data_IF_074524544182
#
_entry.id   IF_074524544182
#
_cell.length_a   1.000
_cell.length_b   1.000
_cell.length_c   1.000
_cell.angle_alpha   90.00
_cell.angle_beta   90.00
_cell.angle_gamma   90.00
#
_symmetry.space_group_name_H-M   'P 1'
#
loop_
_entity.id
_entity.type
_entity.pdbx_description
1 polymer ?
#
# COMPACT_ATOMS: atom_id res chain seq x y z
N UNK A 1 82.46 7.71 8.92
CA UNK A 1 82.84 6.25 9.89
C UNK A 1 81.87 5.61 10.64
N UNK A 2 81.45 4.79 10.62
CA UNK A 2 80.22 3.65 11.05
C UNK A 2 78.76 4.44 11.51
N UNK A 3 78.21 3.94 10.48
CA UNK A 3 77.36 2.51 10.62
C UNK A 3 76.89 2.01 12.21
N UNK A 4 76.10 2.02 12.44
CA UNK A 4 75.37 1.37 13.69
C UNK A 4 73.84 2.09 14.00
N UNK A 5 72.78 1.25 13.55
CA UNK A 5 71.30 0.46 14.09
C UNK A 5 70.67 0.33 12.90
N UNK A 6 70.81 -0.46 11.57
CA UNK A 6 70.45 -1.29 11.15
C UNK A 6 69.62 -2.43 11.96
N UNK A 7 68.25 -2.53 12.93
CA UNK A 7 67.71 -3.58 13.59
C UNK A 7 66.35 -2.99 14.67
N UNK A 8 65.76 -2.32 13.85
CA UNK A 8 64.10 -2.18 14.06
C UNK A 8 63.71 -1.90 12.93
N UNK A 9 63.67 -3.18 11.96
CA UNK A 9 62.31 -3.05 11.04
C UNK A 9 62.03 -4.13 10.89
N UNK A 10 60.42 -4.19 11.26
CA UNK A 10 59.69 -5.28 10.92
C UNK A 10 58.47 -5.01 12.11
N UNK A 11 58.12 -4.51 13.37
CA UNK A 11 57.16 -4.37 13.96
C UNK A 11 56.24 -3.01 14.80
N UNK A 12 56.56 -2.22 13.91
CA UNK A 12 55.74 -0.95 14.04
C UNK A 12 54.90 -0.79 12.98
N UNK A 13 54.44 -2.48 12.11
CA UNK A 13 53.54 -2.23 11.08
C UNK A 13 52.53 -3.83 12.08
N UNK A 14 51.63 -3.85 12.77
CA UNK A 14 51.00 -4.61 13.78
C UNK A 14 50.16 -3.54 15.20
N UNK A 15 49.73 -2.50 14.76
CA UNK A 15 49.27 -2.21 16.07
C UNK A 15 48.20 -0.86 15.46
N UNK A 16 47.18 -1.02 13.90
CA UNK A 16 46.77 -0.64 13.83
C UNK A 16 45.74 -1.21 12.79
N UNK A 17 45.28 -2.70 13.21
CA UNK A 17 44.53 -3.55 12.47
C UNK A 17 43.44 -4.08 13.84
N UNK A 18 42.60 -3.02 13.74
CA UNK A 18 41.56 -3.37 14.78
C UNK A 18 40.45 -1.94 15.29
N UNK A 19 39.55 -1.93 14.75
CA UNK A 19 38.82 -1.32 15.17
C UNK A 19 37.41 -1.08 13.55
N UNK A 20 37.38 -2.05 13.20
CA UNK A 20 36.45 -2.54 12.73
C UNK A 20 35.27 -2.39 12.98
N UNK A 21 34.80 -1.12 13.55
CA UNK A 21 33.04 -1.24 14.22
C UNK A 21 31.98 -1.69 13.27
N UNK A 22 31.75 -3.12 12.91
CA UNK A 22 30.68 -3.42 12.07
C UNK A 22 29.61 -3.13 13.44
N UNK A 23 29.12 -2.36 12.83
CA UNK A 23 27.48 -1.20 12.95
C UNK A 23 27.07 -2.42 11.89
N UNK A 24 26.45 -3.24 12.74
CA UNK A 24 24.89 -4.14 12.20
C UNK A 24 24.30 -3.33 12.30
N UNK A 25 23.38 -2.33 11.18
CA UNK A 25 22.57 -2.07 11.44
C UNK A 25 21.18 -2.83 11.64
N UNK A 26 21.06 -3.10 12.89
CA UNK A 26 19.73 -4.14 13.08
C UNK A 26 18.71 -3.43 12.65
N UNK A 27 18.15 -3.40 10.89
CA UNK A 27 16.98 -3.03 10.21
C UNK A 27 15.86 -4.05 11.08
N UNK A 28 14.92 -3.20 12.12
CA UNK A 28 14.09 -3.70 12.45
C UNK A 28 12.69 -4.31 10.97
N UNK A 29 12.94 -5.77 11.33
CA UNK A 29 12.16 -6.32 9.90
C UNK A 29 10.93 -6.00 10.37
N UNK A 30 9.78 -5.19 9.90
CA UNK A 30 8.77 -5.13 10.57
C UNK A 30 7.77 -6.27 9.52
N UNK A 31 7.19 -7.61 10.76
CA UNK A 31 6.78 -8.15 9.77
C UNK A 31 6.06 -7.78 8.26
N UNK A 32 5.45 -7.76 7.34
CA UNK A 32 5.28 -7.30 5.90
C UNK A 32 4.66 -8.79 5.64
N UNK A 33 3.10 -8.90 5.56
CA UNK A 33 2.71 -10.06 4.58
C UNK A 33 2.35 -9.57 3.02
N UNK A 34 3.17 -10.06 2.18
CA UNK A 34 2.69 -9.72 1.12
C UNK A 34 1.74 -10.85 0.54
N UNK A 35 0.15 -10.53 0.40
CA UNK A 35 -0.75 -11.66 -0.08
C UNK A 35 -0.88 -11.31 -1.63
N UNK A 36 -0.70 -10.36 -2.48
CA UNK A 36 -0.47 -10.72 -3.96
C UNK A 36 0.47 -9.47 -4.42
N UNK A 37 0.86 -9.71 -5.51
CA UNK A 37 1.78 -8.39 -5.94
C UNK A 37 0.61 -7.33 -7.08
N UNK A 38 1.31 -6.52 -6.85
CA UNK A 38 0.68 -4.99 -7.74
C UNK A 38 0.11 -6.18 -9.45
N UNK A 39 1.13 -6.52 -9.62
CA UNK A 39 1.39 -7.18 -11.13
C UNK A 39 0.42 -7.70 -11.38
N UNK A 40 0.59 -8.92 -10.40
CA UNK A 40 -0.46 -10.45 -10.49
C UNK A 40 -1.82 -9.89 -10.13
N UNK A 41 -2.11 -8.95 -9.52
CA UNK A 41 -3.65 -8.27 -9.24
C UNK A 41 -3.72 -7.70 -10.80
N UNK A 42 -3.17 -6.93 -11.12
CA UNK A 42 -3.70 -6.37 -12.88
C UNK A 42 -3.58 -7.56 -13.83
N UNK A 43 -2.71 -8.55 -14.08
CA UNK A 43 -3.02 -9.11 -15.15
C UNK A 43 -4.63 -9.99 -14.51
N UNK A 44 -4.66 -10.66 -13.56
CA UNK A 44 -6.01 -11.07 -12.71
C UNK A 44 -6.90 -10.34 -13.74
N UNK A 45 -7.06 -8.62 -13.30
CA UNK A 45 -8.49 -8.04 -13.20
C UNK A 45 -8.38 -7.59 -14.67
N UNK A 46 -7.96 -7.13 -15.39
CA UNK A 46 -7.67 -7.38 -16.61
C UNK A 46 -7.47 -8.30 -17.89
N UNK A 47 -7.09 -9.40 -17.82
CA UNK A 47 -6.99 -10.32 -18.37
C UNK A 47 -6.34 -10.26 -19.27
N UNK A 48 -6.86 -10.25 -20.67
CA UNK A 48 -6.28 -10.48 -21.87
C UNK A 48 -6.38 -8.79 -22.44
N UNK A 49 -7.60 -8.21 -21.59
CA UNK A 49 -7.80 -6.58 -22.15
C UNK A 49 -6.08 -5.86 -22.03
N UNK A 50 -5.62 -4.91 -23.02
CA UNK A 50 -4.69 -3.77 -22.61
C UNK A 50 -5.01 -2.92 -21.87
N UNK A 51 -4.23 -2.56 -21.06
CA UNK A 51 -4.55 -1.83 -20.04
C UNK A 51 -3.16 -1.34 -19.49
N UNK A 52 -3.80 0.16 -19.58
CA UNK A 52 -2.27 1.33 -19.10
C UNK A 52 -2.50 2.04 -17.82
N UNK A 53 -1.34 2.61 -17.64
CA UNK A 53 -1.15 3.41 -16.23
C UNK A 53 -1.32 5.08 -16.76
N UNK A 54 -2.45 5.33 -15.90
CA UNK A 54 -2.42 7.18 -15.81
C UNK A 54 -2.81 7.72 -14.76
N UNK A 55 -2.54 9.17 -14.75
CA UNK A 55 -2.70 10.27 -13.39
C UNK A 55 -3.71 10.79 -13.22
N UNK A 56 -4.28 10.38 -12.09
CA UNK A 56 -5.89 11.55 -12.10
C UNK A 56 -4.91 12.53 -10.89
N UNK A 57 -4.94 14.06 -10.98
CA UNK A 57 -4.44 14.54 -10.98
C UNK A 57 -6.09 15.15 -9.62
N UNK A 58 -5.83 15.52 -8.17
CA UNK A 58 -6.68 15.72 -7.76
C UNK A 58 -6.75 17.96 -7.53
N UNK A 59 -7.96 18.31 -8.06
CA UNK A 59 -8.11 19.20 -7.25
C UNK A 59 -8.41 19.76 -5.68
N UNK A 60 -9.11 20.91 -5.66
CA UNK A 60 -9.17 21.04 -3.91
C UNK A 60 -10.70 20.14 -3.69
N UNK A 61 -11.19 20.30 -4.84
CA UNK A 61 -12.86 19.57 -4.79
C UNK A 61 -12.88 18.22 -4.07
N UNK A 62 -11.60 17.26 -5.09
CA UNK A 62 -11.83 16.14 -5.13
C UNK A 62 -10.68 16.21 -3.83
N UNK A 63 -9.56 16.58 -3.23
CA UNK A 63 -9.20 15.89 -2.20
C UNK A 63 -10.05 16.42 -0.82
N UNK A 64 -11.01 17.26 -1.21
CA UNK A 64 -12.03 17.54 -0.15
C UNK A 64 -12.82 16.83 0.21
N UNK A 65 -13.20 15.91 -1.11
CA UNK A 65 -13.98 14.88 -0.68
C UNK A 65 -13.21 13.40 -0.33
N UNK A 66 -11.82 13.44 -0.93
CA UNK A 66 -11.27 12.59 -0.37
C UNK A 66 -10.78 12.59 1.20
N UNK A 67 -10.15 13.60 1.27
CA UNK A 67 -10.56 13.89 3.24
C UNK A 67 -11.25 13.50 4.00
N UNK A 68 -12.33 13.80 3.62
CA UNK A 68 -13.83 13.61 4.40
C UNK A 68 -13.95 12.17 4.44
N UNK A 69 -13.59 11.13 3.16
CA UNK A 69 -14.22 9.86 3.39
C UNK A 69 -12.81 9.21 4.52
N UNK A 70 -11.44 9.60 4.13
CA UNK A 70 -10.51 9.10 5.21
C UNK A 70 -10.11 9.77 6.47
N UNK A 71 -11.25 10.98 6.26
CA UNK A 71 -10.94 11.14 7.98
C UNK A 71 -9.71 11.72 8.29
N UNK A 72 -8.86 11.65 7.28
CA UNK A 72 -7.38 12.62 7.29
C UNK A 72 -6.83 12.80 5.74
N UNK A 73 -5.59 13.91 5.95
CA UNK A 73 -5.37 14.60 4.86
C UNK A 73 -4.92 13.81 4.28
N UNK A 74 -5.64 13.46 2.37
CA UNK A 74 -4.88 12.94 1.82
C UNK A 74 -3.59 13.20 1.26
N UNK A 75 -2.57 13.11 1.61
CA UNK A 75 -1.24 14.01 1.17
C UNK A 75 -1.03 14.41 -0.33
N UNK A 76 -1.21 13.44 -1.20
CA UNK A 76 -1.03 13.09 -2.60
C UNK A 76 -1.64 14.23 -3.63
N UNK A 77 -1.27 15.34 -4.52
CA UNK A 77 -2.28 16.12 -5.20
C UNK A 77 -2.35 15.47 -6.64
N UNK A 78 -2.13 14.27 -6.34
CA UNK A 78 -2.23 13.29 -8.23
C UNK A 78 -1.56 11.95 -7.70
N UNK A 79 -2.78 10.89 -8.26
CA UNK A 79 -2.74 9.16 -7.62
C UNK A 79 -2.54 8.25 -9.31
N UNK A 80 -1.76 7.43 -9.15
CA UNK A 80 -1.92 6.41 -10.00
C UNK A 80 -2.81 5.64 -10.56
N UNK A 81 -3.44 5.34 -11.44
CA UNK A 81 -4.12 4.01 -11.25
C UNK A 81 -3.86 3.37 -12.69
N UNK A 82 -4.59 2.17 -12.50
CA UNK A 82 -4.40 1.61 -14.04
C UNK A 82 -5.91 1.71 -14.54
N UNK A 83 -5.99 1.53 -16.93
CA UNK A 83 -7.29 1.83 -17.01
C UNK A 83 -7.40 0.99 -18.49
N UNK A 84 -8.53 0.32 -18.60
CA UNK A 84 -8.95 0.04 -19.47
C UNK A 84 -10.30 -0.06 -19.83
N UNK A 85 -10.75 1.03 -21.01
CA UNK A 85 -12.33 1.25 -21.41
C UNK A 85 -12.89 1.67 -20.58
N UNK A 86 -13.84 0.72 -19.50
CA UNK A 86 -14.76 1.26 -18.53
C UNK A 86 -14.00 1.06 -17.18
N UNK A 87 -12.75 0.35 -17.12
CA UNK A 87 -12.24 -0.81 -16.05
C UNK A 87 -10.90 0.52 -15.52
N UNK A 88 -11.17 0.83 -14.35
CA UNK A 88 -10.22 0.87 -13.12
C UNK A 88 -9.46 0.23 -11.99
N UNK A 89 -8.28 0.41 -12.08
CA UNK A 89 -7.81 -0.35 -11.04
C UNK A 89 -6.83 1.07 -9.80
N UNK A 90 -7.34 0.69 -8.59
CA UNK A 90 -6.66 2.01 -7.73
C UNK A 90 -5.95 0.83 -6.67
N UNK A 91 -4.76 1.37 -6.59
CA UNK A 91 -3.91 0.45 -5.74
C UNK A 91 -3.48 2.31 -4.96
N UNK A 92 -3.78 1.57 -3.43
CA UNK A 92 -4.28 2.39 -2.15
C UNK A 92 -3.43 2.36 -0.82
N UNK A 93 -3.00 2.95 -0.35
CA UNK A 93 -2.13 2.97 1.14
C UNK A 93 -2.83 3.42 1.91
N UNK A 94 -3.90 3.04 3.14
CA UNK A 94 -4.47 3.49 4.00
C UNK A 94 -4.18 3.18 5.19
N UNK A 95 -4.01 4.29 6.23
CA UNK A 95 -3.22 4.11 7.58
C UNK A 95 -4.98 2.89 8.52
N UNK A 96 -4.02 1.82 8.83
CA UNK A 96 -4.46 0.73 9.72
C UNK A 96 -4.29 1.39 11.30
N UNK A 97 -4.24 0.27 12.47
CA UNK A 97 -4.21 1.05 13.83
C UNK A 97 -2.90 1.77 13.77
N UNK A 98 -1.98 1.09 13.18
CA UNK A 98 -0.51 1.70 13.71
C UNK A 98 0.46 1.69 12.29
N UNK A 99 0.02 1.02 10.74
CA UNK A 99 0.75 0.88 9.79
C UNK A 99 0.03 0.64 8.54
N UNK A 100 -0.09 1.11 7.37
CA UNK A 100 -0.35 1.27 6.15
C UNK A 100 -0.87 -0.05 5.50
N UNK A 101 -2.03 -0.63 5.42
CA UNK A 101 -2.91 -1.72 4.35
C UNK A 101 -2.60 -1.14 3.07
N UNK A 102 -1.85 -1.87 2.00
CA UNK A 102 -2.15 -1.56 0.88
C UNK A 102 -3.58 -2.56 0.12
N UNK A 103 -4.12 -1.80 -0.63
CA UNK A 103 -5.48 -2.11 -1.15
C UNK A 103 -5.16 -2.09 -2.92
N UNK A 104 -5.59 -2.99 -3.23
CA UNK A 104 -5.80 -2.62 -4.71
C UNK A 104 -7.36 -3.26 -4.55
N UNK A 105 -8.24 -1.73 -5.25
CA UNK A 105 -9.70 -1.96 -6.09
C UNK A 105 -9.99 -1.85 -7.51
N UNK A 106 -10.76 -2.98 -7.87
CA UNK A 106 -10.99 -2.99 -9.01
C UNK A 106 -12.91 -2.39 -9.20
N UNK A 107 -12.92 -1.36 -10.59
CA UNK A 107 -14.24 -0.67 -10.64
C UNK A 107 -14.32 -0.69 -11.87
N UNK A 108 -15.62 -1.29 -12.37
CA UNK A 108 -16.26 -1.01 -13.85
C UNK A 108 -17.88 -0.75 -13.45
N UNK A 109 -18.04 -0.06 -14.68
CA UNK A 109 -19.70 0.32 -14.51
C UNK A 109 -20.41 1.21 -13.29
N UNK A 110 -19.23 1.83 -12.43
CA UNK A 110 -19.55 2.21 -11.09
C UNK A 110 -19.70 1.55 -10.11
N UNK A 111 -19.21 0.42 -10.27
CA UNK A 111 -19.40 -0.86 -9.14
C UNK A 111 -18.10 -1.65 -9.05
N UNK A 112 -17.57 -1.60 -7.43
CA UNK A 112 -16.26 -2.30 -7.47
C UNK A 112 -16.34 -3.96 -7.53
N UNK A 113 -15.75 -4.31 -8.89
CA UNK A 113 -15.83 -6.50 -9.28
C UNK A 113 -15.13 -6.87 -8.76
N UNK A 114 -13.72 -5.92 -8.20
CA UNK A 114 -12.47 -6.86 -7.58
C UNK A 114 -11.83 -5.96 -6.42
N UNK A 115 -12.02 -6.34 -4.97
CA UNK A 115 -11.19 -6.08 -3.95
C UNK A 115 -9.66 -6.81 -3.17
N UNK A 116 -8.91 -6.23 -3.02
CA UNK A 116 -8.00 -7.00 -2.42
C UNK A 116 -6.63 -6.58 -1.51
N UNK A 117 -6.52 -7.32 -0.56
CA UNK A 117 -5.26 -6.69 0.33
C UNK A 117 -3.89 -7.44 -0.10
N UNK A 118 -3.47 -6.19 -0.57
CA UNK A 118 -1.69 -6.53 -1.30
C UNK A 118 -0.67 -6.91 -0.80
N UNK A 119 -0.67 -5.93 1.03
CA UNK A 119 0.43 -5.75 1.29
C UNK A 119 -0.46 -5.61 3.05
N UNK A 120 -0.14 -6.73 4.09
CA UNK A 120 -0.25 -6.50 5.50
C UNK A 120 0.43 -6.34 6.44
N UNK A 121 1.00 -4.94 7.23
CA UNK A 121 2.27 -4.97 7.72
C UNK A 121 1.70 -4.39 9.47
N UNK A 122 0.59 -5.00 10.15
CA UNK A 122 0.46 -5.54 11.55
C UNK A 122 0.17 -6.61 12.08
N UNK A 123 0.58 -6.99 13.30
CA UNK A 123 0.18 -8.60 13.99
C UNK A 123 -1.09 -8.47 13.99
N UNK A 124 -2.44 -8.05 13.64
CA UNK A 124 -3.50 -7.99 14.41
C UNK A 124 -4.53 -7.64 13.18
N UNK A 125 -5.92 -7.68 13.05
CA UNK A 125 -6.17 -7.45 12.11
C UNK A 125 -6.35 -7.47 10.52
N UNK A 126 -5.31 -8.88 10.53
CA UNK A 126 -5.29 -9.28 9.10
C UNK A 126 -6.34 -9.86 8.18
N UNK A 127 -7.20 -10.25 8.87
CA UNK A 127 -8.46 -11.34 9.06
C UNK A 127 -9.04 -10.37 7.64
N UNK A 128 -9.06 -9.31 7.44
CA UNK A 128 -9.77 -8.40 5.91
C UNK A 128 -9.01 -9.08 4.58
N UNK A 129 -7.80 -9.53 4.76
CA UNK A 129 -7.64 -10.72 3.28
C UNK A 129 -8.47 -11.40 2.98
N UNK A 130 -9.71 -11.95 4.05
CA UNK A 130 -10.02 -13.29 3.59
C UNK A 130 -11.21 -13.36 2.36
N UNK A 131 -11.46 -14.01 1.59
CA UNK A 131 -12.37 -14.21 0.75
C UNK A 131 -13.96 -13.82 0.85
N UNK A 132 -13.92 -14.46 2.05
CA UNK A 132 -15.27 -14.36 2.55
C UNK A 132 -15.73 -12.81 3.41
N UNK A 133 -14.36 -11.90 3.40
CA UNK A 133 -14.76 -10.47 4.16
C UNK A 133 -14.89 -9.73 2.34
N UNK A 134 -14.08 -9.76 1.62
CA UNK A 134 -14.08 -9.40 0.37
C UNK A 134 -15.17 -9.15 -0.77
N UNK A 135 -15.50 -10.44 -0.61
CA UNK A 135 -17.23 -10.63 -1.07
C UNK A 135 -18.15 -9.59 -0.26
N UNK A 136 -17.88 -9.22 0.19
CA UNK A 136 -19.14 -8.14 1.20
C UNK A 136 -18.71 -7.12 0.61
N UNK A 137 -17.98 -6.25 -0.19
CA UNK A 137 -17.22 -4.99 -0.64
C UNK A 137 -17.12 -5.15 -2.37
N UNK A 138 -17.31 -6.38 -2.94
CA UNK A 138 -17.44 -6.70 -4.20
C UNK A 138 -18.96 -6.75 -4.36
N UNK A 139 -19.31 -5.48 -5.53
CA UNK A 139 -20.61 -5.29 -6.05
C UNK A 139 -21.05 -4.00 -5.38
N UNK A 140 -20.31 -3.61 -4.66
CA UNK A 140 -20.52 -2.45 -3.86
C UNK A 140 -20.74 -1.15 -4.98
N UNK A 141 -21.68 0.25 -4.90
CA UNK A 141 -21.68 1.25 -5.71
C UNK A 141 -21.39 2.28 -4.51
N UNK A 142 -21.52 3.95 -4.85
CA UNK A 142 -21.24 4.79 -4.34
C UNK A 142 -23.06 5.29 -3.64
N UNK A 143 -23.30 5.70 -3.16
CA UNK A 143 -24.61 5.52 -1.91
C UNK A 143 -24.48 7.31 -1.33
N UNK A 144 -25.53 7.57 -0.93
CA UNK A 144 -25.74 9.16 -0.24
C UNK A 144 -24.57 8.95 1.44
N UNK A 145 -24.46 7.91 1.53
CA UNK A 145 -24.08 7.50 2.99
C UNK A 145 -22.47 6.79 3.02
N UNK A 146 -21.78 6.85 1.86
CA UNK A 146 -20.75 5.99 1.42
C UNK A 146 -20.72 4.83 0.32
N UNK A 147 -20.63 3.40 1.36
CA UNK A 147 -21.24 2.04 0.08
C UNK A 147 -22.23 1.84 0.12
N UNK A 148 -22.75 1.57 -1.16
CA UNK A 148 -24.33 0.75 -1.02
C UNK A 148 -24.85 -0.46 -0.52
N UNK A 149 -23.40 -1.17 -0.28
CA UNK A 149 -23.57 -2.46 0.59
C UNK A 149 -23.19 -2.21 1.87
N UNK A 150 -23.90 -2.84 3.45
CA UNK A 150 -23.11 -3.05 4.59
C UNK A 150 -21.67 -4.29 4.26
N UNK A 151 -20.95 -3.55 4.97
CA UNK A 151 -20.01 -4.26 5.54
C UNK A 151 -19.83 -4.58 6.92
N UNK A 152 -19.92 -5.97 7.08
CA UNK A 152 -20.32 -5.93 8.58
C UNK A 152 -18.34 -6.25 9.39
N UNK A 153 -18.36 -6.09 10.25
CA UNK A 153 -17.39 -5.82 11.33
C UNK A 153 -16.70 -7.61 10.87
N UNK A 154 -15.22 -7.28 11.59
CA UNK A 154 -14.62 -8.32 11.55
C UNK A 154 -14.32 -8.16 13.11
N UNK A 155 -14.42 -9.22 14.21
CA UNK A 155 -13.88 -8.79 15.44
C UNK A 155 -12.20 -8.75 15.97
N UNK A 156 -11.70 -7.69 16.78
CA UNK A 156 -10.38 -7.37 16.62
C UNK A 156 -10.31 -7.22 15.58
N UNK A 157 -10.68 -6.55 14.48
CA UNK A 157 -9.94 -5.77 13.14
C UNK A 157 -10.64 -4.65 12.31
N UNK A 158 -11.52 -4.14 13.79
CA UNK A 158 -12.43 -2.72 13.67
C UNK A 158 -11.48 -1.55 12.46
N UNK A 159 -10.43 -1.27 12.95
CA UNK A 159 -10.03 -0.29 12.34
C UNK A 159 -9.51 -1.07 10.75
N UNK A 160 -8.95 -1.38 10.37
CA UNK A 160 -9.01 -2.44 8.88
C UNK A 160 -10.09 -2.70 8.32
N UNK A 161 -11.12 -2.58 8.60
CA UNK A 161 -12.91 -3.07 8.06
C UNK A 161 -12.52 -1.41 7.93
N UNK A 162 -12.26 -0.49 9.00
CA UNK A 162 -12.92 0.92 8.29
C UNK A 162 -11.92 1.77 7.46
N UNK A 163 -10.53 1.39 7.09
CA UNK A 163 -10.12 1.01 5.86
C UNK A 163 -10.33 0.80 4.91
N UNK A 164 -10.77 -0.46 4.75
CA UNK A 164 -11.19 -1.05 3.87
C UNK A 164 -12.74 -0.26 3.23
N UNK A 165 -13.33 0.10 3.45
CA UNK A 165 -14.48 0.66 3.57
C UNK A 165 -14.44 1.98 2.78
N UNK A 166 -13.11 3.29 3.33
CA UNK A 166 -12.87 4.10 3.36
C UNK A 166 -12.01 3.99 1.82
N UNK A 167 -11.49 3.23 1.73
CA UNK A 167 -10.45 2.73 0.61
C UNK A 167 -11.27 2.55 -1.19
N UNK A 168 -12.37 1.65 -0.59
CA UNK A 168 -13.63 0.96 -1.74
C UNK A 168 -14.41 2.08 -1.81
N UNK A 169 -14.83 3.39 -1.15
CA UNK A 169 -15.71 4.73 -1.61
C UNK A 169 -14.50 5.61 -1.99
N UNK A 170 -13.41 5.37 -2.03
CA UNK A 170 -12.59 6.76 -2.65
C UNK A 170 -11.89 6.21 -3.81
N UNK A 171 -11.93 5.30 -3.68
CA UNK A 171 -11.83 4.53 -5.44
C UNK A 171 -13.21 4.60 -6.13
N UNK A 172 -14.07 3.95 -5.91
CA UNK A 172 -15.39 4.45 -6.49
C UNK A 172 -15.54 6.10 -6.90
N UNK A 173 -15.36 6.92 -6.16
CA UNK A 173 -15.24 8.53 -6.01
C UNK A 173 -14.65 8.81 -6.96
N UNK A 174 -13.00 8.37 -7.17
CA UNK A 174 -11.89 8.34 -8.35
C UNK A 174 -12.47 7.71 -9.72
N UNK A 175 -12.90 7.23 -9.71
CA UNK A 175 -13.63 6.30 -10.69
C UNK A 175 -14.99 7.38 -11.89
N UNK A 176 -15.37 7.49 -11.26
CA UNK A 176 -16.59 8.65 -11.17
C UNK A 176 -15.72 9.98 -11.69
N UNK A 177 -14.92 10.38 -10.98
CA UNK A 177 -14.19 11.72 -11.45
C UNK A 177 -13.72 11.62 -12.69
N UNK A 178 -13.49 10.56 -13.64
CA UNK A 178 -12.85 9.73 -15.15
C UNK A 178 -14.33 9.29 -15.66
N UNK A 179 -14.94 8.96 -15.55
CA UNK A 179 -15.90 8.55 -16.46
C UNK A 179 -17.19 9.60 -16.56
#
# INVERSE_FOLDING_TARGET
>A
MYSFITRKLKYFIILLFGLINASTAFSAVVPQIEHQSKESFLEEFFGEEEYSWNILKLDQELKDKANKILTHRFGASRIRYWASKDKTVWIIDELGKEMPITMAVGVSNNTIIDFKILVYREERGGEVHNVYFRKRIIGSKLSDDGLSKDVDGITGATISVTACKRVAELALTFHEQIF
#
